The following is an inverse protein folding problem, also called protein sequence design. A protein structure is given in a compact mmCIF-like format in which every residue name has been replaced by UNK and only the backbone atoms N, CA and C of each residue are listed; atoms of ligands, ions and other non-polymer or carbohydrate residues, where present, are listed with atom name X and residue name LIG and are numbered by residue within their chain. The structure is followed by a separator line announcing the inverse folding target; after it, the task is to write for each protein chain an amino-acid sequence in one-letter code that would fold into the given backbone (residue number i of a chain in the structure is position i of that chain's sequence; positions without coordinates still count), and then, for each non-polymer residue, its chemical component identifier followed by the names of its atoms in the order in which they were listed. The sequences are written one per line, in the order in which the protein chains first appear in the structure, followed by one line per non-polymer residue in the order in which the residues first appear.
data_IF_804321620199
#
_entry.id   IF_804321620199
#
_cell.length_a   1.000
_cell.length_b   1.000
_cell.length_c   1.000
_cell.angle_alpha   90.00
_cell.angle_beta   90.00
_cell.angle_gamma   90.00
#
_symmetry.space_group_name_H-M   'P 1'
#
loop_
_entity.id
_entity.type
_entity.pdbx_description
1 polymer ?
#
# COMPACT_ATOMS: atom_id res chain seq x y z
N UNK A 1 -35.37 64.45 -8.97
CA UNK A 1 -34.85 63.62 -9.89
C UNK A 1 -34.64 61.96 -9.50
N UNK A 2 -35.02 61.25 -8.98
CA UNK A 2 -34.76 60.06 -8.47
C UNK A 2 -33.48 58.84 -9.03
N UNK A 3 -32.63 58.36 -8.40
CA UNK A 3 -32.49 57.09 -8.23
C UNK A 3 -30.93 56.65 -7.61
N UNK A 4 -30.27 55.57 -7.04
CA UNK A 4 -30.61 54.49 -6.78
C UNK A 4 -28.92 53.84 -6.75
N UNK A 5 -29.05 53.27 -5.33
CA UNK A 5 -27.52 52.67 -5.00
C UNK A 5 -27.22 51.29 -6.04
N UNK A 6 -25.74 51.26 -5.88
CA UNK A 6 -25.11 49.94 -5.83
C UNK A 6 -23.97 49.83 -5.72
N UNK A 7 -23.31 48.60 -4.68
CA UNK A 7 -22.15 48.05 -3.70
C UNK A 7 -22.01 47.03 -5.16
N UNK A 8 -20.06 47.27 -4.81
CA UNK A 8 -19.24 46.29 -4.57
C UNK A 8 -18.67 45.83 -4.27
N UNK A 9 -18.96 44.75 -3.19
CA UNK A 9 -17.59 44.03 -1.65
C UNK A 9 -17.68 43.20 -3.21
N UNK A 10 -15.80 43.16 -3.50
CA UNK A 10 -14.91 42.06 -3.79
C UNK A 10 -14.62 41.38 -2.73
N UNK A 11 -15.16 40.47 -2.00
CA UNK A 11 -14.84 39.12 -1.80
C UNK A 11 -13.33 38.49 -2.20
N UNK A 12 -12.38 38.57 -1.80
CA UNK A 12 -11.72 37.88 -2.54
C UNK A 12 -11.92 36.53 -1.97
N UNK A 13 -12.91 35.53 -3.03
CA UNK A 13 -12.71 34.14 -2.97
C UNK A 13 -11.34 33.51 -3.29
N UNK A 14 -10.70 33.39 -2.86
CA UNK A 14 -9.68 32.47 -3.21
C UNK A 14 -10.09 30.94 -3.11
N UNK A 15 -9.79 30.26 -4.49
CA UNK A 15 -10.33 28.73 -4.62
C UNK A 15 -9.47 28.23 -3.96
N UNK A 16 -10.25 28.07 -2.73
CA UNK A 16 -9.55 26.49 -2.03
C UNK A 16 -10.03 25.11 -2.67
N UNK A 17 -8.18 24.93 -3.44
CA UNK A 17 -7.95 24.36 -4.42
C UNK A 17 -8.08 22.78 -2.57
N UNK A 18 -8.58 22.81 -2.36
CA UNK A 18 -8.93 21.25 -1.74
C UNK A 18 -8.73 20.65 -2.77
N UNK A 19 -7.30 19.66 -2.61
CA UNK A 19 -7.01 18.65 -3.36
C UNK A 19 -7.89 17.65 -2.20
N UNK A 20 -8.88 16.80 -3.37
CA UNK A 20 -9.34 15.67 -2.80
C UNK A 20 -8.31 15.13 -2.80
N UNK A 21 -8.07 14.82 -1.26
CA UNK A 21 -6.71 13.91 -1.19
C UNK A 21 -7.43 12.36 -1.29
N UNK A 22 -7.93 12.15 -2.60
CA UNK A 22 -8.37 11.13 -3.20
C UNK A 22 -8.21 9.55 -2.94
N UNK A 23 -8.90 8.89 -3.21
CA UNK A 23 -8.69 7.18 -2.46
C UNK A 23 -7.33 6.58 -3.55
N UNK A 24 -6.50 5.74 -2.74
CA UNK A 24 -5.00 5.89 -3.49
C UNK A 24 -5.53 3.84 -3.39
N UNK A 25 -5.29 3.58 -4.36
CA UNK A 25 -5.61 1.80 -4.94
C UNK A 25 -3.93 1.28 -4.81
N UNK A 26 -3.83 0.47 -3.89
CA UNK A 26 -2.74 -0.26 -3.03
C UNK A 26 -3.24 -1.96 -3.70
N UNK A 27 -2.39 -2.65 -4.49
CA UNK A 27 -2.39 -3.85 -4.90
C UNK A 27 -1.35 -4.32 -3.74
N UNK A 28 -2.01 -5.61 -3.02
CA UNK A 28 -1.79 -6.42 -2.01
C UNK A 28 -1.05 -7.73 -2.51
N UNK A 29 0.05 -8.07 -2.93
CA UNK A 29 0.01 -9.59 -3.42
C UNK A 29 0.68 -10.39 -2.11
N UNK A 30 -0.08 -11.58 -1.72
CA UNK A 30 0.49 -12.34 -0.47
C UNK A 30 0.89 -13.57 -1.04
N UNK A 31 3.05 -13.25 -0.79
CA UNK A 31 3.61 -14.46 -1.38
C UNK A 31 3.99 -15.50 0.30
N UNK A 32 3.98 -16.71 -0.25
CA UNK A 32 4.33 -17.50 0.57
C UNK A 32 6.46 -17.84 -0.07
N UNK A 33 7.19 -17.84 0.92
CA UNK A 33 8.62 -17.90 0.15
C UNK A 33 9.32 -19.14 1.11
N UNK A 34 9.79 -19.72 0.67
CA UNK A 34 11.18 -20.06 0.85
C UNK A 34 12.06 -21.22 0.41
N UNK A 35 12.59 -21.77 1.13
CA UNK A 35 14.46 -22.07 0.60
C UNK A 35 14.07 -23.46 -0.02
N UNK A 36 12.68 -23.96 0.19
CA UNK A 36 12.73 -25.43 -0.30
C UNK A 36 11.83 -25.42 -1.83
N UNK A 37 12.17 -25.29 -2.98
CA UNK A 37 11.69 -25.63 -4.11
C UNK A 37 12.41 -24.49 -5.20
N UNK A 38 12.01 -24.31 -6.30
CA UNK A 38 12.49 -23.26 -7.18
C UNK A 38 11.39 -22.36 -8.10
N UNK A 39 10.06 -22.73 -7.67
CA UNK A 39 8.95 -21.94 -8.30
C UNK A 39 8.86 -20.64 -7.75
N UNK A 40 9.46 -19.67 -8.91
CA UNK A 40 9.30 -18.33 -8.84
C UNK A 40 7.86 -17.94 -9.57
N UNK A 41 6.73 -17.23 -9.39
CA UNK A 41 5.77 -16.78 -9.67
C UNK A 41 6.15 -15.26 -10.35
N UNK A 42 5.05 -15.33 -11.40
CA UNK A 42 5.71 -14.16 -12.23
C UNK A 42 5.19 -12.76 -12.15
N UNK A 43 4.19 -12.96 -10.92
CA UNK A 43 3.93 -11.65 -9.90
C UNK A 43 4.76 -10.97 -8.97
N UNK A 44 5.67 -12.39 -8.67
CA UNK A 44 6.47 -11.99 -7.57
C UNK A 44 8.17 -12.30 -8.33
N UNK A 45 8.59 -12.17 -9.43
CA UNK A 45 9.97 -11.80 -9.84
C UNK A 45 10.87 -10.56 -9.11
N UNK A 46 10.01 -9.56 -9.03
CA UNK A 46 10.40 -8.25 -8.69
C UNK A 46 11.04 -8.79 -7.02
N UNK A 47 9.94 -8.95 -5.97
CA UNK A 47 10.74 -9.87 -4.92
C UNK A 47 11.71 -10.85 -4.94
N UNK A 48 11.51 -11.65 -5.97
CA UNK A 48 12.80 -12.69 -6.21
C UNK A 48 13.92 -11.72 -6.25
N UNK A 49 14.08 -11.47 -7.71
CA UNK A 49 15.40 -9.84 -7.73
C UNK A 49 15.63 -9.24 -6.57
N UNK A 50 14.83 -8.69 -6.14
CA UNK A 50 15.13 -7.92 -4.67
C UNK A 50 15.93 -8.71 -3.08
N UNK A 51 15.10 -9.67 -3.13
CA UNK A 51 15.65 -10.51 -2.13
C UNK A 51 17.17 -11.34 -2.28
N UNK A 52 17.28 -11.45 -3.61
CA UNK A 52 18.17 -12.33 -4.32
C UNK A 52 19.34 -11.41 -4.19
N UNK A 53 19.33 -9.91 -4.47
CA UNK A 53 19.97 -8.75 -4.05
C UNK A 53 20.43 -8.56 -2.76
N UNK A 54 19.40 -8.58 -1.94
CA UNK A 54 19.25 -8.24 -0.51
C UNK A 54 20.46 -9.01 0.38
N UNK A 55 20.68 -10.31 -0.33
CA UNK A 55 21.32 -11.82 0.36
C UNK A 55 20.63 -12.51 0.88
N UNK A 56 19.48 -12.32 0.44
CA UNK A 56 18.38 -13.56 1.26
C UNK A 56 18.58 -15.24 0.42
N UNK A 57 18.18 -15.94 1.32
CA UNK A 57 18.62 -17.05 0.56
C UNK A 57 17.09 -18.01 0.08
N UNK A 58 16.29 -17.44 0.19
CA UNK A 58 15.03 -18.17 -0.82
C UNK A 58 15.03 -18.26 -2.07
N UNK A 59 14.64 -19.27 -2.60
CA UNK A 59 14.62 -19.71 -3.98
C UNK A 59 13.37 -19.93 -4.74
N UNK A 60 11.95 -20.10 -3.57
CA UNK A 60 10.44 -20.57 -3.97
C UNK A 60 9.95 -19.24 -3.62
N UNK A 61 9.19 -18.59 -4.46
CA UNK A 61 8.45 -18.11 -4.23
C UNK A 61 6.98 -17.69 -4.75
N UNK A 62 5.99 -18.39 -3.74
CA UNK A 62 4.20 -18.80 -4.48
C UNK A 62 3.59 -17.65 -4.69
N UNK A 63 2.95 -16.99 -5.28
CA UNK A 63 1.55 -16.26 -4.94
C UNK A 63 0.23 -17.18 -4.56
N UNK A 64 0.39 -16.77 -3.16
CA UNK A 64 -1.19 -17.27 -2.87
C UNK A 64 -2.23 -16.61 -2.74
N UNK A 65 -2.24 -15.13 -3.05
CA UNK A 65 -3.41 -14.16 -2.92
C UNK A 65 -2.80 -13.06 -3.87
N UNK A 66 -3.71 -12.43 -3.93
CA UNK A 66 -3.73 -10.69 -4.89
C UNK A 66 -4.89 -10.25 -4.44
N UNK A 67 -4.89 -9.02 -3.88
CA UNK A 67 -6.00 -8.18 -3.79
C UNK A 67 -5.43 -6.66 -4.11
N UNK A 68 -6.62 -6.02 -4.83
CA UNK A 68 -6.63 -4.42 -4.85
C UNK A 68 -7.28 -3.50 -3.49
N UNK A 69 -6.92 -2.75 -2.69
CA UNK A 69 -7.59 -1.89 -2.08
C UNK A 69 -7.88 -0.43 -2.52
N UNK A 70 -8.68 -0.27 -2.52
CA UNK A 70 -9.26 1.30 -3.06
C UNK A 70 -9.40 1.78 -1.28
N UNK A 71 -7.92 2.79 -0.67
CA UNK A 71 -8.17 3.41 0.38
C UNK A 71 -8.24 4.69 0.84
N UNK A 72 -9.18 5.64 1.26
CA UNK A 72 -9.47 6.85 1.86
C UNK A 72 -7.84 7.08 2.47
N UNK A 73 -7.27 8.25 2.76
CA UNK A 73 -6.38 8.62 4.48
C UNK A 73 -7.90 7.95 5.51
N UNK A 74 -7.09 7.18 6.25
CA UNK A 74 -7.86 6.74 7.54
C UNK A 74 -8.50 5.47 6.78
N UNK A 75 -8.87 5.31 6.23
CA UNK A 75 -9.11 3.96 6.03
C UNK A 75 -8.37 2.69 6.11
N UNK A 76 -8.90 1.60 6.22
CA UNK A 76 -8.30 0.01 6.66
C UNK A 76 -8.81 -0.57 5.63
N UNK A 77 -8.33 -1.71 5.04
CA UNK A 77 -8.40 -2.67 4.15
C UNK A 77 -7.94 -3.78 5.13
N UNK A 78 -8.57 -5.46 4.81
CA UNK A 78 -8.25 -6.23 5.40
C UNK A 78 -7.79 -7.29 4.14
N UNK A 79 -6.73 -7.67 4.30
CA UNK A 79 -5.80 -8.50 3.84
C UNK A 79 -5.49 -10.07 4.15
N UNK A 80 -6.35 -10.96 3.70
CA UNK A 80 -6.20 -12.62 4.10
C UNK A 80 -4.69 -13.27 3.77
N UNK A 81 -4.79 -13.45 4.99
CA UNK A 81 -2.90 -14.44 5.02
C UNK A 81 -3.35 -16.13 5.48
N UNK A 82 -2.40 -16.53 5.12
CA UNK A 82 -2.06 -18.35 5.08
C UNK A 82 -1.88 -18.56 7.16
N UNK A 83 -1.88 -17.11 7.88
CA UNK A 83 -1.01 -17.25 9.21
C UNK A 83 -2.21 -16.44 9.50
N UNK A 84 -3.22 -15.45 9.49
CA UNK A 84 -3.79 -15.09 9.67
C UNK A 84 -4.26 -13.80 8.85
N UNK A 85 -4.67 -12.29 9.51
CA UNK A 85 -5.42 -11.47 8.84
C UNK A 85 -4.11 -10.07 9.02
N UNK A 86 -3.86 -9.94 7.60
CA UNK A 86 -3.15 -8.25 7.90
C UNK A 86 -4.14 -7.09 7.70
N UNK A 87 -4.04 -5.96 8.61
CA UNK A 87 -4.80 -4.73 8.03
C UNK A 87 -3.79 -4.15 7.49
N UNK A 88 -3.90 -3.02 5.73
CA UNK A 88 -3.30 -2.32 5.55
C UNK A 88 -4.16 -0.26 5.63
N UNK A 89 -3.96 0.02 6.07
CA UNK A 89 -4.54 1.22 6.54
C UNK A 89 -3.84 1.82 5.87
N UNK A 90 -4.35 3.17 4.99
CA UNK A 90 -3.67 4.28 4.28
C UNK A 90 -4.08 5.20 5.84
N UNK A 91 -2.50 5.81 5.88
CA UNK A 91 -2.52 6.80 6.97
C UNK A 91 -2.76 8.46 6.38
N UNK A 92 -1.94 9.01 5.88
CA UNK A 92 -2.11 10.01 4.57
C UNK A 92 -1.40 10.22 3.26
N UNK A 93 -1.98 11.17 2.36
CA UNK A 93 -1.53 11.15 1.27
C UNK A 93 -0.91 12.71 0.99
N UNK A 94 0.87 12.48 0.78
CA UNK A 94 1.22 13.95 0.87
C UNK A 94 2.22 14.04 -0.82
N UNK A 95 0.78 14.70 -1.55
CA UNK A 95 1.52 14.42 -3.16
C UNK A 95 1.65 13.24 -3.90
N UNK A 96 2.68 13.01 -4.48
CA UNK A 96 2.76 11.69 -5.00
C UNK A 96 2.98 10.65 -3.78
N UNK A 97 3.20 10.90 -2.18
CA UNK A 97 3.88 9.88 -1.45
C UNK A 97 2.35 9.43 -0.64
N UNK A 98 2.41 8.52 -0.30
CA UNK A 98 1.56 7.95 0.91
C UNK A 98 1.71 6.94 1.55
N UNK A 99 1.56 7.54 2.97
CA UNK A 99 1.84 6.93 4.52
C UNK A 99 1.16 5.37 4.65
N UNK A 100 1.68 4.30 4.78
CA UNK A 100 0.78 3.13 4.76
C UNK A 100 1.32 2.37 6.07
N UNK A 101 0.32 2.06 6.69
CA UNK A 101 0.48 1.15 8.22
C UNK A 101 0.17 -0.03 7.58
N UNK A 102 0.94 -1.07 7.82
CA UNK A 102 0.50 -2.93 7.72
C UNK A 102 0.65 -3.55 8.97
N UNK A 103 -0.34 -4.22 9.36
CA UNK A 103 -0.67 -4.73 10.70
C UNK A 103 -0.50 -6.47 10.38
N UNK A 104 0.42 -6.85 10.57
CA UNK A 104 0.55 -8.66 10.68
C UNK A 104 0.44 -9.14 11.45
N UNK A 105 0.22 -10.62 11.91
CA UNK A 105 0.56 -11.25 12.36
C UNK A 105 1.72 -11.52 13.11
N UNK A 106 1.84 -10.72 14.21
CA UNK A 106 3.35 -10.81 15.10
C UNK A 106 4.17 -9.13 14.78
N UNK A 107 3.29 -8.77 13.96
CA UNK A 107 4.77 -7.47 13.46
C UNK A 107 3.78 -6.38 12.93
N UNK A 108 3.80 -4.97 13.38
CA UNK A 108 3.48 -3.41 12.31
C UNK A 108 4.35 -2.42 12.05
N UNK A 109 4.55 -2.20 10.98
CA UNK A 109 5.25 -1.69 9.53
C UNK A 109 4.49 -0.61 9.28
N UNK A 110 5.08 0.68 9.55
CA UNK A 110 4.53 1.82 8.67
C UNK A 110 5.75 2.38 7.86
N UNK A 111 5.29 2.32 6.69
CA UNK A 111 6.03 2.72 5.18
C UNK A 111 5.10 3.95 4.58
N UNK A 112 6.61 4.71 3.89
CA UNK A 112 6.26 5.84 3.08
C UNK A 112 6.26 5.23 1.15
N UNK A 113 5.47 5.25 0.74
CA UNK A 113 5.38 4.67 -0.45
C UNK A 113 4.99 5.74 -1.30
N UNK A 114 5.80 5.53 -2.49
CA UNK A 114 5.54 6.68 -3.53
C UNK A 114 4.80 5.84 -4.79
N UNK A 115 3.69 6.78 -5.92
CA UNK A 115 3.14 5.94 -6.87
C UNK A 115 4.10 5.14 -7.69
N UNK A 116 4.05 4.13 -8.24
CA UNK A 116 4.72 2.79 -8.82
C UNK A 116 6.06 2.46 -7.77
N UNK A 117 6.09 2.57 -6.82
CA UNK A 117 6.95 1.84 -5.28
C UNK A 117 6.01 0.68 -5.21
N UNK A 118 6.77 -0.21 -5.00
CA UNK A 118 6.74 -2.00 -3.73
C UNK A 118 7.77 -1.94 -2.92
N UNK A 119 7.00 -2.51 -1.81
CA UNK A 119 7.47 -2.51 -0.05
C UNK A 119 6.88 -4.33 0.13
N UNK A 120 7.83 -4.73 0.61
CA UNK A 120 7.73 -6.06 1.18
C UNK A 120 7.70 -5.70 2.61
N UNK A 121 6.95 -6.10 3.05
CA UNK A 121 6.57 -6.63 4.65
C UNK A 121 6.85 -7.93 5.16
N UNK A 122 7.41 -7.98 6.10
CA UNK A 122 7.68 -9.51 6.67
C UNK A 122 5.58 -9.57 7.57
N UNK A 123 4.97 -11.09 6.89
CA UNK A 123 4.15 -11.62 7.87
C UNK A 123 4.31 -12.80 8.69
N UNK A 124 5.71 -13.18 9.14
CA UNK A 124 5.67 -13.99 9.85
C UNK A 124 5.77 -15.58 9.10
N UNK A 125 6.30 -16.38 9.87
CA UNK A 125 6.31 -17.81 9.11
C UNK A 125 5.18 -18.32 8.85
N UNK A 126 5.44 -19.38 8.00
CA UNK A 126 3.78 -20.27 7.61
C UNK A 126 4.24 -21.58 6.81
N UNK A 127 4.25 -22.87 7.88
CA UNK A 127 4.73 -24.19 6.76
C UNK A 127 6.49 -24.23 7.23
N UNK A 128 6.80 -24.54 6.00
CA UNK A 128 8.00 -24.68 5.47
C UNK A 128 8.79 -23.14 5.00
N UNK A 129 8.19 -22.36 5.37
CA UNK A 129 8.60 -20.71 4.76
C UNK A 129 8.14 -19.45 5.82
N UNK A 130 7.84 -18.58 4.98
CA UNK A 130 7.46 -16.98 5.37
C UNK A 130 6.52 -16.81 4.44
N UNK A 131 5.69 -16.03 4.55
CA UNK A 131 4.75 -15.17 4.36
C UNK A 131 5.17 -13.65 4.22
N UNK A 132 4.95 -13.20 3.18
CA UNK A 132 5.31 -12.02 2.54
C UNK A 132 4.61 -11.24 2.20
N UNK A 133 3.91 -9.53 2.55
CA UNK A 133 3.30 -8.88 1.60
C UNK A 133 3.87 -8.44 0.59
N UNK A 134 3.80 -8.25 -0.30
CA UNK A 134 4.15 -7.06 -1.87
C UNK A 134 2.93 -6.35 -1.64
N UNK A 135 3.22 -4.87 -1.20
CA UNK A 135 2.29 -3.84 -1.76
C UNK A 135 3.36 -3.11 -2.54
N UNK A 136 2.04 -2.63 -3.58
CA UNK A 136 2.42 -1.91 -4.75
C UNK A 136 1.71 -0.50 -4.47
N UNK A 137 2.00 0.30 -4.89
CA UNK A 137 1.18 1.71 -5.26
C UNK A 137 1.26 2.09 -6.41
#
# INVERSE_FOLDING_TARGET
MTRLALTLAFGLCLPSLAMAQGKTTLQVLVASVSTNGKDVDGALKGMAQDFKRNGLAFSSFKLVRQESLSLAPGETGNVTLPNGTAKVTLLKIEGSSARVKVASPGSTSELGMKAGSEAYIDAGAHGQGKVFLAVKR
#
